data_IF_962230199828
#
_entry.id   IF_962230199828
#
_cell.length_a   1.000
_cell.length_b   1.000
_cell.length_c   1.000
_cell.angle_alpha   90.00
_cell.angle_beta   90.00
_cell.angle_gamma   90.00
#
_symmetry.space_group_name_H-M   'P 1'
#
loop_
_entity.id
_entity.type
_entity.pdbx_description
1 polymer ?
#
# COMPACT_ATOMS: atom_id res chain seq x y z
N UNK A 1 -5.30 11.44 52.54
CA UNK A 1 -4.74 12.25 51.09
C UNK A 1 -6.14 12.91 50.96
N UNK A 2 -6.82 14.31 51.12
CA UNK A 2 -7.83 14.56 50.87
C UNK A 2 -7.84 14.26 49.43
N UNK A 3 -8.99 13.63 48.76
CA UNK A 3 -9.37 13.86 47.79
C UNK A 3 -9.78 15.52 46.98
N UNK A 4 -9.27 15.44 46.11
CA UNK A 4 -9.36 16.83 45.41
C UNK A 4 -10.82 16.63 44.42
N UNK A 5 -11.62 17.06 44.55
CA UNK A 5 -12.60 16.90 43.82
C UNK A 5 -12.61 18.42 42.85
N UNK A 6 -12.22 17.64 41.77
CA UNK A 6 -12.17 18.36 40.88
C UNK A 6 -13.70 19.20 40.29
N UNK A 7 -13.91 20.78 40.47
CA UNK A 7 -15.26 20.97 40.21
C UNK A 7 -15.57 21.15 38.58
N UNK A 8 -17.34 21.20 37.98
CA UNK A 8 -17.19 21.44 36.43
C UNK A 8 -16.42 22.84 36.46
N UNK A 9 -16.53 23.82 36.67
CA UNK A 9 -16.05 25.35 36.96
C UNK A 9 -14.32 25.18 36.27
N UNK A 10 -13.84 24.00 36.82
CA UNK A 10 -12.18 23.82 36.67
C UNK A 10 -11.70 23.74 35.30
N UNK A 11 -13.06 23.09 34.85
CA UNK A 11 -12.74 22.23 33.18
C UNK A 11 -13.25 23.37 32.21
N UNK A 12 -14.30 24.59 32.75
CA UNK A 12 -14.71 25.27 31.69
C UNK A 12 -13.55 26.38 31.32
N UNK A 13 -12.52 26.54 32.20
CA UNK A 13 -11.64 27.64 31.64
C UNK A 13 -10.91 27.29 30.34
N UNK A 14 -10.46 26.46 30.09
CA UNK A 14 -10.33 25.90 29.03
C UNK A 14 -10.13 26.11 27.57
N UNK A 15 -11.60 26.64 27.53
CA UNK A 15 -11.88 27.60 26.16
C UNK A 15 -11.69 28.70 26.00
N UNK A 16 -11.36 29.48 27.04
CA UNK A 16 -10.63 30.75 26.46
C UNK A 16 -9.25 30.82 25.92
N UNK A 17 -8.72 31.34 24.57
CA UNK A 17 -7.92 30.82 24.68
C UNK A 17 -6.29 31.72 24.67
N UNK A 18 -6.15 31.07 25.82
CA UNK A 18 -4.93 31.51 26.71
C UNK A 18 -3.75 30.96 25.69
N UNK A 19 -3.01 31.92 24.87
CA UNK A 19 -1.95 31.85 24.33
C UNK A 19 -1.07 31.39 24.88
N UNK A 20 -0.26 29.86 25.41
CA UNK A 20 0.66 29.79 25.92
C UNK A 20 2.14 30.78 24.96
N UNK A 21 2.55 31.73 25.44
CA UNK A 21 3.56 32.54 24.95
C UNK A 21 4.95 31.29 25.30
N UNK A 22 5.10 30.71 24.19
CA UNK A 22 6.64 30.07 24.36
C UNK A 22 7.76 31.17 23.75
N UNK A 23 8.55 31.40 24.80
CA UNK A 23 10.17 31.97 24.67
C UNK A 23 10.52 31.16 23.59
N UNK A 24 11.22 32.25 22.52
CA UNK A 24 11.75 31.71 21.61
C UNK A 24 13.23 30.83 22.51
N UNK A 25 12.94 29.39 21.93
CA UNK A 25 14.50 28.73 22.34
C UNK A 25 15.60 29.06 21.33
N UNK A 26 16.65 29.67 22.24
CA UNK A 26 17.54 29.29 20.87
C UNK A 26 18.12 28.22 21.04
N UNK A 27 18.45 28.18 19.96
CA UNK A 27 19.77 26.95 19.19
C UNK A 27 20.30 25.76 20.33
N UNK A 28 19.76 24.67 20.34
CA UNK A 28 20.56 23.34 20.65
C UNK A 28 19.82 21.99 20.29
N UNK A 29 20.49 21.43 18.93
CA UNK A 29 19.87 20.79 18.27
C UNK A 29 19.48 19.40 18.60
N UNK A 30 19.71 19.00 20.00
CA UNK A 30 19.53 17.93 20.70
C UNK A 30 18.52 17.99 21.98
N UNK A 31 17.80 19.57 21.97
CA UNK A 31 16.80 19.42 23.12
C UNK A 31 15.62 18.84 23.39
N UNK A 32 15.03 18.74 22.45
CA UNK A 32 13.35 18.04 22.67
C UNK A 32 13.82 16.27 22.53
N UNK A 33 14.76 15.87 22.00
CA UNK A 33 14.96 14.20 22.11
C UNK A 33 15.52 13.88 23.65
N UNK A 34 16.67 14.70 24.05
CA UNK A 34 17.03 14.37 25.55
C UNK A 34 16.29 15.01 26.22
N UNK A 35 14.89 15.70 26.35
CA UNK A 35 13.92 15.71 27.54
C UNK A 35 13.19 14.41 27.19
N UNK A 36 12.67 14.28 26.25
CA UNK A 36 11.60 12.70 25.93
C UNK A 36 12.26 11.85 26.51
N UNK A 37 13.59 11.69 26.06
CA UNK A 37 14.26 10.52 26.65
C UNK A 37 15.05 10.40 28.14
N UNK A 38 14.88 11.68 28.70
CA UNK A 38 15.06 11.48 30.16
C UNK A 38 14.22 11.58 30.90
N UNK A 39 13.27 11.65 30.40
CA UNK A 39 11.59 11.76 30.74
C UNK A 39 10.92 10.22 30.71
N UNK A 40 11.42 9.63 29.56
CA UNK A 40 11.24 7.63 29.51
C UNK A 40 12.02 7.26 30.52
N UNK A 41 13.16 7.79 31.13
CA UNK A 41 14.06 7.08 31.36
C UNK A 41 13.71 7.00 33.01
N UNK A 42 13.28 8.20 33.24
CA UNK A 42 12.80 8.61 34.78
C UNK A 42 11.52 7.81 34.82
N UNK A 43 10.89 7.38 33.54
CA UNK A 43 9.36 6.76 33.88
C UNK A 43 9.66 5.41 34.00
N UNK A 44 10.71 4.88 33.94
CA UNK A 44 10.99 3.24 33.63
C UNK A 44 11.88 3.19 34.68
N UNK A 45 12.34 4.25 35.51
CA UNK A 45 13.92 3.97 36.77
C UNK A 45 12.63 3.88 38.33
N UNK A 46 11.55 4.42 38.03
CA UNK A 46 10.42 4.41 39.23
C UNK A 46 10.18 2.45 39.17
N UNK A 47 10.74 2.26 40.31
CA UNK A 47 9.95 0.50 40.90
C UNK A 47 8.84 1.08 41.12
N UNK A 48 7.88 -0.66 39.92
CA UNK A 48 6.61 -0.33 40.50
C UNK A 48 6.75 -0.16 41.93
N UNK A 49 5.96 0.10 42.85
CA UNK A 49 5.79 0.07 44.19
C UNK A 49 4.93 -1.40 44.55
N UNK A 50 5.56 -2.27 44.67
CA UNK A 50 4.98 -3.42 45.35
C UNK A 50 4.63 -3.12 46.42
N UNK A 51 2.95 -2.30 46.74
CA UNK A 51 2.35 -2.47 47.79
C UNK A 51 2.34 -4.78 48.22
N UNK A 52 2.95 -4.98 48.80
CA UNK A 52 2.91 -6.68 48.87
C UNK A 52 1.30 -6.14 50.32
N UNK A 53 0.68 -6.29 49.67
CA UNK A 53 -1.14 -6.33 50.62
C UNK A 53 -1.14 -7.61 51.61
N UNK A 54 0.06 -7.30 52.51
CA UNK A 54 -1.04 -8.41 53.57
C UNK A 54 -2.59 -8.86 53.58
N UNK A 55 -2.78 -10.04 53.01
CA UNK A 55 -4.11 -10.65 52.70
C UNK A 55 -4.66 -10.16 54.03
N UNK A 56 -5.46 -9.69 54.53
CA UNK A 56 -6.51 -9.35 55.31
C UNK A 56 -7.69 -10.53 55.24
N UNK A 57 -7.85 -11.42 56.92
CA UNK A 57 -8.82 -12.47 56.91
C UNK A 57 -10.14 -12.52 56.01
N UNK A 58 -10.42 -11.16 55.93
CA UNK A 58 -11.67 -10.20 55.36
C UNK A 58 -11.64 -10.03 53.84
N UNK A 59 -10.68 -10.08 53.15
CA UNK A 59 -10.10 -10.28 51.46
C UNK A 59 -10.59 -11.37 50.77
N UNK A 60 -11.36 -12.36 51.61
CA UNK A 60 -11.74 -13.57 51.20
C UNK A 60 -13.64 -13.53 50.65
N UNK A 61 -13.85 -11.95 50.28
CA UNK A 61 -15.09 -12.56 49.94
C UNK A 61 -15.66 -13.06 48.54
N UNK A 62 -16.70 -13.91 48.82
CA UNK A 62 -16.82 -15.26 47.41
C UNK A 62 -16.94 -14.64 46.58
N UNK A 63 -16.38 -13.71 45.38
CA UNK A 63 -16.84 -12.67 44.29
C UNK A 63 -17.96 -13.43 43.45
N UNK A 64 -18.97 -12.80 43.28
CA UNK A 64 -19.77 -13.25 42.32
C UNK A 64 -19.06 -13.66 40.86
N UNK A 65 -19.97 -14.31 40.39
CA UNK A 65 -19.88 -14.25 38.64
C UNK A 65 -19.29 -12.88 38.02
N UNK A 66 -20.34 -12.53 38.24
CA UNK A 66 -20.21 -10.95 37.78
C UNK A 66 -18.88 -10.37 38.12
N UNK A 67 -18.29 -10.37 39.54
CA UNK A 67 -16.59 -9.89 39.68
C UNK A 67 -16.28 -10.30 38.75
N UNK A 68 -15.77 -11.79 38.77
CA UNK A 68 -15.21 -12.97 38.19
C UNK A 68 -14.90 -12.14 36.95
N UNK A 69 -15.98 -12.13 35.89
CA UNK A 69 -16.31 -11.98 34.73
C UNK A 69 -15.63 -10.36 34.46
N UNK A 70 -16.09 -8.93 35.11
CA UNK A 70 -15.14 -7.65 34.63
C UNK A 70 -14.08 -7.96 35.18
N UNK A 71 -13.48 -8.64 36.10
CA UNK A 71 -12.32 -8.73 36.46
C UNK A 71 -11.04 -9.70 35.53
N UNK A 72 -11.72 -10.64 34.63
CA UNK A 72 -10.91 -10.85 33.39
C UNK A 72 -10.93 -10.32 32.48
N UNK A 73 -11.63 -9.32 32.16
CA UNK A 73 -12.36 -8.01 31.07
C UNK A 73 -11.42 -7.16 30.99
N UNK A 74 -10.76 -6.91 32.41
CA UNK A 74 -10.08 -5.98 32.69
C UNK A 74 -8.71 -5.97 32.31
N UNK A 75 -8.14 -7.45 33.21
CA UNK A 75 -7.05 -7.80 32.86
C UNK A 75 -6.38 -8.06 31.58
N UNK A 76 -7.50 -8.47 30.85
CA UNK A 76 -7.43 -9.04 28.89
C UNK A 76 -7.19 -7.33 28.24
N UNK A 77 -7.70 -6.29 28.72
CA UNK A 77 -7.47 -5.26 28.34
C UNK A 77 -6.40 -4.68 28.73
N UNK A 78 -5.53 -4.58 29.79
CA UNK A 78 -4.32 -4.55 30.39
C UNK A 78 -3.16 -5.31 28.98
N UNK A 79 -3.57 -6.42 28.91
CA UNK A 79 -2.83 -7.41 28.03
C UNK A 79 -2.77 -6.96 26.91
N UNK A 80 -3.97 -6.17 26.21
CA UNK A 80 -4.05 -6.09 25.00
C UNK A 80 -2.93 -5.08 24.33
N UNK A 81 -3.16 -4.05 26.03
CA UNK A 81 -2.82 -2.44 26.03
C UNK A 81 -1.01 -2.84 25.88
N UNK A 82 -0.80 -3.55 27.43
CA UNK A 82 0.76 -3.74 26.89
C UNK A 82 1.25 -4.54 25.69
N UNK A 83 0.23 -5.28 24.92
CA UNK A 83 1.10 -6.07 23.59
C UNK A 83 1.10 -4.82 22.78
N UNK A 84 0.11 -3.90 22.82
CA UNK A 84 -0.36 -2.45 21.65
C UNK A 84 1.04 -1.67 21.80
N UNK A 85 1.88 -1.82 23.38
CA UNK A 85 2.96 -1.27 23.45
C UNK A 85 3.97 -1.55 23.18
N UNK A 86 3.93 -2.93 23.55
CA UNK A 86 5.08 -3.24 22.86
C UNK A 86 5.35 -2.90 21.33
N UNK A 87 4.22 -3.98 20.76
CA UNK A 87 4.31 -3.62 19.21
C UNK A 87 5.24 -2.12 18.49
N UNK A 88 4.51 -0.93 19.33
CA UNK A 88 4.85 0.34 19.03
C UNK A 88 6.45 0.79 19.40
N UNK A 89 6.72 -0.22 20.38
CA UNK A 89 7.91 0.11 20.81
C UNK A 89 8.98 -0.56 19.70
N UNK A 90 8.15 -2.10 19.46
CA UNK A 90 9.50 -2.68 18.48
C UNK A 90 9.25 -2.23 16.84
N UNK A 91 8.47 -1.31 16.26
CA UNK A 91 8.30 -0.47 15.24
C UNK A 91 9.31 0.62 14.96
N UNK A 92 9.31 1.49 15.80
CA UNK A 92 10.12 2.45 16.75
C UNK A 92 11.43 2.08 16.79
N UNK A 93 11.68 0.79 17.57
CA UNK A 93 13.48 0.70 17.38
C UNK A 93 13.57 0.03 16.15
N UNK A 94 13.15 -0.69 15.04
CA UNK A 94 12.94 -0.92 13.93
C UNK A 94 13.55 -0.37 12.56
N UNK A 95 12.55 1.44 13.09
CA UNK A 95 12.50 2.49 12.14
C UNK A 95 14.01 3.19 12.70
N UNK A 96 14.22 2.84 13.93
CA UNK A 96 16.02 3.34 14.90
C UNK A 96 16.75 2.46 14.12
N UNK A 97 16.94 1.70 14.04
CA UNK A 97 18.00 0.94 13.52
C UNK A 97 18.12 1.03 12.34
N UNK A 98 17.12 1.08 11.14
CA UNK A 98 17.14 1.26 10.01
C UNK A 98 17.79 2.30 9.42
N UNK A 99 17.47 3.72 10.50
CA UNK A 99 17.93 5.27 10.31
C UNK A 99 19.57 5.50 10.88
N UNK A 100 19.68 4.42 11.71
CA UNK A 100 21.41 4.40 12.06
C UNK A 100 21.81 3.67 11.04
N UNK A 101 21.86 2.32 10.69
CA UNK A 101 22.23 1.75 9.39
C UNK A 101 22.09 3.13 8.45
N UNK A 102 21.39 4.20 7.64
CA UNK A 102 21.51 4.57 7.10
C UNK A 102 22.34 6.16 6.92
N UNK A 103 22.56 6.26 7.93
CA UNK A 103 22.93 7.34 8.79
C UNK A 103 24.65 7.23 8.83
N UNK A 104 24.80 5.82 9.19
CA UNK A 104 26.13 5.55 9.31
C UNK A 104 27.16 5.42 8.23
N UNK A 105 28.53 5.77 8.49
CA UNK A 105 29.21 5.84 7.58
C UNK A 105 30.06 4.70 6.91
N UNK A 106 29.85 3.60 7.51
CA UNK A 106 29.98 2.45 6.19
C UNK A 106 29.22 2.08 5.08
N UNK A 107 27.35 2.36 5.82
CA UNK A 107 26.61 2.20 4.82
C UNK A 107 26.72 3.62 3.23
N UNK A 108 26.99 4.35 3.74
CA UNK A 108 27.26 5.88 3.27
C UNK A 108 28.42 5.60 2.11
N UNK A 109 29.50 4.70 2.40
CA UNK A 109 30.66 4.46 1.85
C UNK A 109 30.20 3.53 0.73
N UNK A 110 29.27 2.14 1.28
CA UNK A 110 28.86 1.31 0.63
C UNK A 110 28.19 1.76 -1.10
N UNK A 111 27.14 2.71 -0.41
CA UNK A 111 26.50 3.53 -1.40
C UNK A 111 27.21 4.13 -2.53
N UNK A 112 28.02 4.78 -2.38
CA UNK A 112 29.07 5.30 -3.36
C UNK A 112 29.67 4.60 -4.01
N UNK A 113 30.33 3.52 -3.24
CA UNK A 113 30.91 2.24 -4.46
C UNK A 113 29.99 1.59 -5.29
N UNK A 114 28.49 1.48 -5.10
CA UNK A 114 27.66 0.53 -5.68
C UNK A 114 26.97 1.69 -6.81
N UNK A 115 27.18 2.91 -6.39
CA UNK A 115 26.62 4.14 -7.41
C UNK A 115 27.66 4.21 -8.79
N UNK A 116 29.39 3.93 -8.27
CA UNK A 116 30.37 3.91 -9.31
C UNK A 116 29.87 2.76 -9.65
N UNK A 117 30.27 1.45 -9.58
CA UNK A 117 30.01 -0.01 -9.74
C UNK A 117 28.69 0.03 -11.19
N UNK A 118 27.64 0.61 -10.51
CA UNK A 118 26.73 0.83 -11.53
C UNK A 118 26.84 2.11 -12.64
N UNK A 119 27.31 2.44 -12.29
CA UNK A 119 28.14 3.65 -13.50
C UNK A 119 28.72 3.38 -14.56
N UNK A 120 30.02 2.64 -13.95
CA UNK A 120 30.87 1.44 -14.60
C UNK A 120 29.88 0.61 -15.41
N UNK A 121 29.27 0.20 -15.01
CA UNK A 121 28.21 -0.98 -15.50
C UNK A 121 27.49 -0.36 -16.78
N UNK A 122 26.86 0.86 -16.51
CA UNK A 122 26.38 1.38 -17.93
C UNK A 122 27.36 1.71 -18.94
N UNK A 123 28.58 2.33 -18.19
CA UNK A 123 29.76 2.46 -19.30
C UNK A 123 30.26 1.87 -20.32
N UNK A 124 30.46 0.33 -19.46
CA UNK A 124 30.53 -0.83 -20.33
C UNK A 124 29.76 -1.38 -21.41
N UNK A 125 28.46 -1.13 -20.52
CA UNK A 125 27.38 -1.34 -21.88
C UNK A 125 27.23 -0.20 -23.00
N UNK A 126 27.82 0.76 -22.94
CA UNK A 126 27.67 2.01 -23.65
C UNK A 126 28.87 1.80 -24.85
N UNK A 127 29.97 1.27 -23.81
CA UNK A 127 31.25 1.10 -25.07
C UNK A 127 30.91 -0.74 -25.73
N UNK A 128 30.28 -1.36 -25.26
CA UNK A 128 30.09 -2.78 -26.02
C UNK A 128 29.10 -1.83 -26.95
N UNK A 129 28.34 -1.55 -27.03
CA UNK A 129 27.08 -0.71 -27.82
C UNK A 129 27.97 0.26 -29.22
N UNK A 130 29.04 0.86 -28.50
CA UNK A 130 29.82 1.84 -29.55
C UNK A 130 31.00 0.85 -30.39
N UNK A 131 31.31 -0.44 -29.81
CA UNK A 131 32.28 -1.20 -30.46
C UNK A 131 31.53 -2.00 -31.65
N UNK A 132 30.24 -2.32 -31.57
CA UNK A 132 29.28 -2.92 -32.53
C UNK A 132 28.84 -2.32 -33.51
N UNK A 133 29.38 -0.95 -33.80
CA UNK A 133 28.19 0.03 -35.36
C UNK A 133 29.44 0.25 -36.10
N UNK A 134 30.77 -0.53 -35.82
CA UNK A 134 31.71 -0.41 -36.86
C UNK A 134 31.83 -1.53 -38.29
N UNK A 135 30.62 -2.19 -38.04
CA UNK A 135 30.62 -3.20 -39.20
C UNK A 135 29.19 -4.06 -39.61
N UNK A 136 28.77 -3.89 -40.45
CA UNK A 136 27.41 -4.26 -41.60
C UNK A 136 26.05 -4.06 -40.78
N UNK A 137 25.23 -3.61 -41.64
CA UNK A 137 24.00 -3.52 -42.09
C UNK A 137 23.76 -4.78 -42.28
N UNK A 138 23.25 -5.33 -41.83
CA UNK A 138 22.20 -6.83 -41.84
C UNK A 138 20.96 -6.46 -40.70
N UNK A 139 19.81 -6.60 -41.27
CA UNK A 139 18.73 -6.92 -40.18
C UNK A 139 18.56 -8.21 -40.00
N UNK A 140 18.69 -8.99 -38.94
CA UNK A 140 18.55 -10.25 -38.51
C UNK A 140 17.63 -10.17 -37.24
N UNK A 141 16.20 -10.19 -37.56
CA UNK A 141 14.92 -10.49 -36.42
C UNK A 141 16.00 -10.50 -34.44
N UNK A 142 15.07 -9.48 -33.75
CA UNK A 142 15.49 -9.56 -32.73
C UNK A 142 14.23 -10.71 -31.65
N UNK A 143 14.92 -11.54 -31.92
CA UNK A 143 14.86 -12.93 -30.15
C UNK A 143 15.20 -11.93 -29.38
N UNK A 144 14.70 -11.62 -28.06
CA UNK A 144 15.25 -11.54 -26.81
C UNK A 144 15.59 -12.46 -26.04
N UNK A 145 16.78 -13.26 -26.21
CA UNK A 145 17.44 -14.31 -25.61
C UNK A 145 17.47 -13.90 -24.04
N UNK A 146 16.71 -14.56 -22.67
CA UNK A 146 16.76 -13.77 -21.84
C UNK A 146 17.16 -15.05 -21.29
N UNK A 147 19.08 -14.44 -21.41
CA UNK A 147 20.03 -15.61 -20.42
C UNK A 147 19.66 -14.81 -18.73
N UNK A 148 18.77 -15.82 -18.20
CA UNK A 148 18.63 -15.76 -16.61
C UNK A 148 19.96 -16.32 -16.11
N UNK A 149 20.82 -15.32 -15.74
CA UNK A 149 22.05 -15.37 -14.83
C UNK A 149 21.59 -15.14 -13.20
N UNK A 150 21.89 -16.38 -12.34
CA UNK A 150 21.26 -16.74 -11.15
C UNK A 150 22.52 -15.61 -10.47
N UNK A 151 21.84 -14.77 -10.65
CA UNK A 151 22.87 -13.54 -9.63
C UNK A 151 21.93 -13.00 -8.60
N UNK A 152 23.24 -12.60 -7.72
CA UNK A 152 22.24 -12.50 -6.18
C UNK A 152 21.82 -11.80 -5.79
N UNK A 153 20.70 -11.99 -4.71
CA UNK A 153 19.85 -11.25 -4.57
C UNK A 153 20.51 -9.71 -4.16
N UNK A 154 19.92 -8.50 -4.99
CA UNK A 154 19.70 -7.72 -5.08
C UNK A 154 18.80 -6.54 -3.34
N UNK A 155 19.06 -6.24 -2.47
CA UNK A 155 18.54 -6.11 -1.34
C UNK A 155 17.47 -4.77 -1.67
N UNK A 156 16.79 -4.11 -2.38
CA UNK A 156 16.65 -2.91 -2.42
C UNK A 156 14.62 -3.13 -3.37
N UNK A 157 13.78 -4.38 -2.92
CA UNK A 157 12.17 -4.97 -3.20
C UNK A 157 11.81 -5.41 -1.80
N UNK A 158 11.95 -4.69 -0.87
CA UNK A 158 10.59 -5.40 0.02
C UNK A 158 9.81 -4.53 0.34
N UNK A 159 9.11 -4.06 -0.45
CA UNK A 159 6.93 -3.52 -0.26
C UNK A 159 6.55 -4.62 0.78
N UNK A 160 6.82 -4.39 1.93
CA UNK A 160 6.62 -5.33 3.10
C UNK A 160 4.68 -5.22 3.11
N UNK A 161 4.50 -6.63 2.17
CA UNK A 161 3.68 -7.57 3.06
C UNK A 161 3.43 -8.50 4.05
N UNK A 162 3.16 -7.51 5.31
CA UNK A 162 3.60 -8.61 6.80
C UNK A 162 4.31 -9.94 6.88
N UNK A 163 5.92 -9.43 7.28
CA UNK A 163 6.33 -10.02 7.63
C UNK A 163 6.59 -10.62 8.98
N UNK A 164 6.12 -11.49 9.63
CA UNK A 164 6.05 -11.79 10.85
C UNK A 164 7.72 -11.94 11.17
N UNK A 165 8.72 -11.55 12.55
CA UNK A 165 9.78 -12.25 12.25
C UNK A 165 10.06 -13.21 12.66
N UNK A 166 11.26 -13.35 11.93
CA UNK A 166 11.90 -14.76 11.84
C UNK A 166 11.43 -15.54 12.82
N UNK A 167 11.15 -16.41 12.30
CA UNK A 167 11.11 -17.84 12.91
C UNK A 167 12.00 -19.23 11.70
N UNK A 168 12.90 -19.66 11.54
CA UNK A 168 13.50 -20.32 11.01
C UNK A 168 13.05 -21.98 10.51
N UNK A 169 11.90 -21.70 11.14
CA UNK A 169 10.94 -23.06 10.85
C UNK A 169 10.15 -22.45 9.71
N UNK A 170 10.06 -21.45 9.09
CA UNK A 170 9.06 -21.46 7.58
C UNK A 170 9.65 -21.65 6.63
N UNK A 171 10.65 -22.22 6.36
CA UNK A 171 11.43 -22.34 5.42
C UNK A 171 10.89 -24.07 5.48
N UNK A 172 10.59 -24.70 5.93
CA UNK A 172 10.21 -26.31 6.04
C UNK A 172 8.75 -26.13 5.43
N UNK A 173 7.89 -24.98 5.92
CA UNK A 173 6.53 -25.00 5.37
C UNK A 173 6.62 -24.62 3.68
N UNK A 174 7.55 -23.81 3.50
CA UNK A 174 7.63 -23.01 1.47
C UNK A 174 8.36 -24.58 1.47
N UNK A 175 9.22 -25.08 1.32
CA UNK A 175 9.31 -26.43 0.94
C UNK A 175 8.40 -27.66 0.80
N UNK A 176 7.35 -27.02 1.69
CA UNK A 176 6.62 -28.37 1.71
C UNK A 176 5.03 -28.14 1.16
N UNK A 177 5.44 -26.98 0.74
CA UNK A 177 4.06 -26.08 -0.53
C UNK A 177 4.87 -26.29 -2.05
N UNK A 178 6.15 -26.01 -2.37
CA UNK A 178 6.89 -26.50 -3.30
C UNK A 178 6.59 -28.27 -4.05
N UNK A 179 7.06 -29.04 -2.56
CA UNK A 179 6.62 -30.11 -2.72
C UNK A 179 4.91 -30.78 -3.05
N UNK A 180 4.17 -30.48 -2.38
CA UNK A 180 2.71 -30.34 -2.63
C UNK A 180 2.40 -30.04 -4.24
N UNK A 181 2.91 -28.97 -4.68
CA UNK A 181 2.52 -28.88 -5.72
C UNK A 181 3.46 -29.24 -7.14
N UNK A 182 4.40 -29.85 -6.49
CA UNK A 182 5.41 -31.06 -7.20
C UNK A 182 4.53 -31.89 -7.68
N UNK A 183 3.76 -31.72 -8.40
CA UNK A 183 2.67 -32.75 -8.98
C UNK A 183 3.77 -33.61 -10.37
N UNK A 184 3.97 -35.02 -9.83
CA UNK A 184 4.64 -35.35 -10.87
C UNK A 184 4.54 -35.08 -12.28
N UNK A 185 4.82 -34.42 -13.43
CA UNK A 185 4.41 -34.27 -14.56
C UNK A 185 4.81 -32.45 -14.96
N UNK A 186 4.31 -31.98 -13.52
CA UNK A 186 4.12 -30.72 -13.72
C UNK A 186 5.84 -29.61 -13.16
N UNK A 187 6.72 -30.41 -13.73
CA UNK A 187 8.10 -29.81 -13.86
C UNK A 187 7.94 -28.48 -14.45
N UNK A 188 7.33 -28.27 -15.59
CA UNK A 188 7.28 -27.27 -17.10
C UNK A 188 6.21 -26.33 -16.35
N UNK A 189 5.19 -26.43 -15.23
CA UNK A 189 4.57 -25.34 -15.50
C UNK A 189 4.41 -23.83 -15.29
N UNK A 190 5.85 -23.82 -14.27
CA UNK A 190 6.94 -22.39 -14.12
C UNK A 190 7.24 -21.56 -15.59
N UNK A 191 8.12 -22.66 -16.11
CA UNK A 191 8.23 -22.02 -17.54
C UNK A 191 7.10 -22.16 -18.31
N UNK A 192 6.22 -22.47 -18.79
CA UNK A 192 5.43 -22.55 -19.26
C UNK A 192 4.64 -21.29 -18.78
N UNK A 193 4.45 -20.82 -17.60
CA UNK A 193 3.89 -19.63 -17.13
C UNK A 193 5.01 -18.53 -17.79
N UNK A 194 5.73 -18.67 -17.45
CA UNK A 194 6.96 -17.50 -17.62
C UNK A 194 6.64 -17.48 -19.12
N UNK A 195 6.56 -18.96 -20.43
CA UNK A 195 6.05 -18.41 -21.77
C UNK A 195 5.09 -17.54 -22.12
N UNK A 196 3.99 -18.09 -21.82
CA UNK A 196 2.45 -17.37 -21.66
C UNK A 196 2.94 -15.86 -20.86
N UNK A 197 3.33 -15.42 -19.71
CA UNK A 197 3.67 -14.07 -19.45
C UNK A 197 4.22 -13.47 -20.58
N UNK A 198 5.33 -13.99 -20.89
CA UNK A 198 6.13 -13.17 -22.10
C UNK A 198 5.08 -13.13 -23.16
N UNK A 199 4.41 -14.03 -24.02
CA UNK A 199 3.27 -14.07 -25.13
C UNK A 199 2.77 -12.75 -24.85
N UNK A 200 1.83 -12.70 -23.85
CA UNK A 200 0.96 -11.65 -23.64
C UNK A 200 1.67 -10.29 -23.45
N UNK A 201 2.55 -10.68 -22.65
CA UNK A 201 3.22 -8.92 -22.41
C UNK A 201 4.19 -8.43 -24.33
N UNK A 202 4.29 -9.22 -25.21
CA UNK A 202 4.05 -9.61 -26.86
C UNK A 202 3.02 -8.92 -27.26
N UNK A 203 2.20 -9.30 -27.04
CA UNK A 203 1.04 -9.16 -27.95
C UNK A 203 0.28 -8.01 -26.90
N UNK A 204 0.76 -7.36 -25.87
CA UNK A 204 0.30 -5.83 -25.61
C UNK A 204 1.16 -4.88 -25.86
N UNK A 205 2.22 -4.73 -26.00
CA UNK A 205 3.52 -4.28 -26.16
C UNK A 205 2.58 -3.52 -27.09
N UNK A 206 3.18 -1.96 -27.14
CA UNK A 206 3.17 -0.89 -28.34
C UNK A 206 3.27 -1.72 -29.76
N UNK A 207 2.77 -1.87 -30.85
CA UNK A 207 3.96 -2.75 -32.01
C UNK A 207 3.75 -1.53 -33.41
N UNK A 208 4.67 -1.38 -34.20
CA UNK A 208 4.86 -0.39 -34.90
C UNK A 208 4.51 -1.72 -36.06
N UNK A 209 3.24 -1.38 -37.17
CA UNK A 209 3.45 -2.41 -38.04
C UNK A 209 3.60 -1.42 -38.99
N UNK A 210 4.34 -1.98 -40.09
CA UNK A 210 4.98 -1.54 -41.77
C UNK A 210 4.19 -1.95 -42.99
N UNK A 211 3.40 -1.36 -43.67
CA UNK A 211 2.65 -2.19 -44.40
C UNK A 211 3.24 -1.67 -45.72
N UNK A 212 4.12 -2.25 -46.66
CA UNK A 212 4.64 -2.00 -47.80
C UNK A 212 3.46 -2.02 -48.86
N UNK A 213 3.09 -1.01 -49.67
CA UNK A 213 2.11 -0.97 -50.88
C UNK A 213 2.28 -1.83 -52.17
N UNK A 214 0.85 -2.78 -52.03
CA UNK A 214 0.73 -4.12 -52.78
C UNK A 214 1.47 -3.58 -54.44
N UNK A 215 2.77 -4.86 -54.82
CA UNK A 215 3.21 -4.52 -56.08
C UNK A 215 4.73 -3.51 -55.64
N UNK A 216 4.94 -3.11 -55.37
CA UNK A 216 6.36 -3.02 -54.58
C UNK A 216 6.73 -4.08 -54.50
N UNK A 217 8.47 -4.85 -55.33
CA UNK A 217 8.91 -5.66 -54.07
C UNK A 217 8.42 -6.93 -55.61
N UNK A 218 7.36 -7.08 -55.29
CA UNK A 218 6.88 -8.85 -55.77
C UNK A 218 6.95 -9.09 -56.92
N UNK A 219 6.91 -7.77 -58.40
CA UNK A 219 7.05 -7.70 -59.84
C UNK A 219 8.45 -7.94 -60.64
N UNK A 220 9.14 -7.67 -59.58
CA UNK A 220 11.05 -7.34 -60.06
C UNK A 220 11.61 -8.73 -60.14
N UNK A 221 10.95 -9.79 -59.80
CA UNK A 221 11.91 -10.98 -59.63
C UNK A 221 12.31 -11.70 -58.31
N UNK A 222 13.01 -12.47 -57.77
CA UNK A 222 12.90 -12.87 -56.72
C UNK A 222 14.47 -12.40 -55.86
N UNK A 223 14.99 -12.65 -57.23
CA UNK A 223 16.65 -11.73 -56.48
C UNK A 223 16.84 -9.95 -56.00
N UNK A 224 15.63 -9.40 -56.70
CA UNK A 224 15.92 -7.81 -56.47
C UNK A 224 15.67 -7.37 -54.91
N UNK A 225 16.39 -7.08 -53.93
CA UNK A 225 16.49 -6.55 -52.91
C UNK A 225 15.70 -5.31 -53.26
N UNK A 226 14.33 -5.53 -51.98
CA UNK A 226 13.44 -4.38 -52.27
C UNK A 226 13.61 -3.06 -50.73
N UNK A 227 14.21 -2.33 -51.23
CA UNK A 227 14.10 -1.23 -50.08
C UNK A 227 12.92 -0.39 -49.95
N UNK A 228 12.62 -0.42 -48.30
CA UNK A 228 11.69 0.49 -47.98
C UNK A 228 12.19 1.77 -47.50
N UNK A 229 11.11 3.14 -48.01
CA UNK A 229 10.75 4.28 -47.90
C UNK A 229 9.47 4.93 -47.42
N UNK A 230 9.55 5.95 -47.39
CA UNK A 230 8.64 6.99 -47.07
C UNK A 230 7.06 6.63 -47.59
N UNK A 231 7.54 6.67 -48.92
CA UNK A 231 6.68 6.56 -49.94
C UNK A 231 6.22 5.31 -50.52
N UNK A 232 6.57 4.27 -50.05
CA UNK A 232 6.28 2.88 -50.57
C UNK A 232 6.08 1.83 -49.11
N UNK A 233 5.79 2.65 -48.10
CA UNK A 233 5.08 2.12 -46.93
C UNK A 233 4.60 2.90 -45.93
N UNK A 234 3.48 2.46 -44.98
CA UNK A 234 2.44 3.16 -44.97
C UNK A 234 3.11 2.23 -43.09
N UNK A 235 3.09 3.06 -42.20
CA UNK A 235 3.48 3.16 -40.73
C UNK A 235 2.32 3.21 -40.27
N UNK A 236 1.56 2.06 -39.22
CA UNK A 236 0.52 1.72 -38.60
C UNK A 236 0.83 1.55 -37.32
N UNK A 237 0.40 2.46 -36.49
CA UNK A 237 1.15 2.31 -34.81
C UNK A 237 -0.42 1.90 -34.38
N UNK A 238 -0.02 0.51 -34.03
CA UNK A 238 -1.07 -0.39 -32.66
C UNK A 238 -0.63 0.15 -31.38
N UNK A 239 -1.70 1.12 -30.63
CA UNK A 239 -1.92 1.21 -29.30
C UNK A 239 -1.46 0.19 -28.35
N UNK A 240 -0.55 0.58 -27.50
CA UNK A 240 -0.33 -1.03 -26.46
C UNK A 240 0.06 -0.57 -25.20
N UNK A 241 0.52 -1.03 -24.08
CA UNK A 241 0.95 -0.96 -23.01
C UNK A 241 2.39 -1.19 -23.06
N UNK A 242 3.17 -0.30 -22.30
CA UNK A 242 4.50 -0.26 -22.39
C UNK A 242 5.04 -1.07 -21.06
N UNK A 243 5.65 -2.14 -21.09
CA UNK A 243 6.08 -3.13 -20.04
C UNK A 243 6.09 -2.21 -18.78
N UNK A 244 6.88 -1.33 -18.52
CA UNK A 244 6.85 -0.80 -17.24
C UNK A 244 5.70 -0.12 -16.46
N UNK A 245 4.92 0.19 -17.60
CA UNK A 245 3.41 0.90 -16.86
C UNK A 245 2.02 -0.43 -16.87
N UNK A 246 2.56 -1.62 -17.19
CA UNK A 246 1.90 -3.29 -16.71
C UNK A 246 1.55 -3.22 -15.15
N UNK A 247 0.42 -3.47 -14.56
CA UNK A 247 0.01 -3.42 -12.98
C UNK A 247 0.63 -5.12 -12.77
N UNK A 248 1.17 -5.14 -13.54
CA UNK A 248 1.76 -6.68 -13.64
C UNK A 248 3.47 -6.74 -13.60
N UNK A 249 3.46 -5.82 -13.95
CA UNK A 249 5.51 -5.43 -13.91
C UNK A 249 5.84 -6.27 -12.95
N UNK A 250 5.81 -5.55 -12.27
CA UNK A 250 6.54 -5.79 -11.00
C UNK A 250 6.08 -7.02 -9.78
N UNK A 251 5.32 -8.18 -10.72
CA UNK A 251 4.50 -9.68 -10.01
C UNK A 251 5.19 -10.71 -11.31
N UNK A 252 6.19 -11.39 -10.58
CA UNK A 252 7.04 -12.08 -11.04
C UNK A 252 5.63 -13.46 -11.69
N UNK A 253 4.82 -13.91 -10.76
CA UNK A 253 3.96 -15.31 -10.80
C UNK A 253 2.67 -14.73 -10.91
N UNK A 254 2.32 -13.83 -11.75
CA UNK A 254 0.94 -13.30 -11.84
C UNK A 254 1.22 -12.53 -13.31
N UNK A 255 -0.22 -12.61 -13.84
CA UNK A 255 -0.53 -12.18 -15.39
C UNK A 255 -1.75 -11.84 -14.98
N UNK A 256 -2.53 -10.18 -15.02
CA UNK A 256 -3.10 -9.55 -15.30
C UNK A 256 -3.81 -8.84 -16.29
N UNK A 257 -4.82 -9.20 -16.88
CA UNK A 257 -5.69 -8.84 -18.10
C UNK A 257 -6.10 -7.56 -17.89
N UNK A 258 -5.45 -6.57 -18.55
CA UNK A 258 -5.66 -4.62 -18.31
C UNK A 258 -6.52 -4.48 -19.89
N UNK A 259 -6.79 -5.47 -20.70
CA UNK A 259 -8.20 -5.00 -21.74
C UNK A 259 -9.75 -5.46 -21.42
N UNK A 260 -9.49 -5.58 -19.97
CA UNK A 260 -11.12 -6.86 -19.71
C UNK A 260 -12.27 -5.07 -19.43
N UNK A 261 -13.20 -5.65 -20.24
CA UNK A 261 -13.89 -4.72 -20.54
C UNK A 261 -14.88 -5.09 -19.66
N UNK A 262 -15.76 -3.84 -18.86
CA UNK A 262 -16.90 -4.22 -18.24
C UNK A 262 -18.26 -3.24 -18.94
N UNK A 263 -19.18 -4.46 -19.25
CA UNK A 263 -20.20 -3.62 -20.32
C UNK A 263 -20.38 -2.33 -19.66
N UNK A 264 -21.26 -1.71 -20.72
CA UNK A 264 -21.56 -0.23 -21.03
C UNK A 264 -22.49 0.03 -20.05
N UNK A 265 -23.53 -0.96 -19.93
CA UNK A 265 -24.69 -0.96 -19.24
C UNK A 265 -24.27 -0.48 -17.70
N UNK A 266 -23.07 -1.06 -16.86
CA UNK A 266 -22.73 -0.98 -15.62
C UNK A 266 -21.62 0.31 -15.82
N UNK A 267 -21.52 0.79 -16.04
CA UNK A 267 -20.77 1.82 -16.65
C UNK A 267 -21.22 3.21 -16.18
N UNK A 268 -21.08 3.86 -14.96
CA UNK A 268 -21.55 5.06 -14.51
C UNK A 268 -19.96 6.02 -14.47
N UNK A 269 -21.33 7.10 -15.30
CA UNK A 269 -20.41 8.42 -15.32
C UNK A 269 -20.55 9.12 -13.78
N UNK A 270 -19.60 10.00 -13.53
CA UNK A 270 -19.29 10.88 -12.34
C UNK A 270 -20.60 11.42 -12.21
N UNK A 271 -21.46 11.34 -11.46
CA UNK A 271 -22.97 12.57 -11.13
C UNK A 271 -22.53 14.02 -10.86
N UNK A 272 -23.43 15.13 -11.10
CA UNK A 272 -23.19 16.67 -10.63
C UNK A 272 -23.01 16.95 -9.27
N UNK A 273 -21.73 17.50 -8.88
CA UNK A 273 -22.04 17.93 -7.57
C UNK A 273 -20.88 16.82 -7.07
N UNK A 274 -20.65 15.52 -7.76
CA UNK A 274 -19.52 15.09 -7.01
C UNK A 274 -18.34 14.67 -7.08
N UNK A 275 -17.18 14.88 -6.07
CA UNK A 275 -15.91 14.52 -6.77
C UNK A 275 -15.53 12.79 -6.67
N UNK A 276 -14.77 12.36 -7.76
CA UNK A 276 -14.21 11.21 -8.14
C UNK A 276 -14.46 10.12 -6.54
N UNK A 277 -13.69 10.20 -5.85
CA UNK A 277 -13.45 9.73 -3.98
C UNK A 277 -14.51 9.84 -3.59
N UNK A 278 -15.58 10.61 -3.38
CA UNK A 278 -16.44 11.02 -2.76
C UNK A 278 -17.81 10.10 -2.88
N UNK A 279 -18.07 10.24 -4.12
CA UNK A 279 -18.94 9.25 -5.13
C UNK A 279 -18.27 7.80 -4.71
N UNK A 280 -17.47 7.16 -5.04
CA UNK A 280 -16.92 5.96 -4.38
C UNK A 280 -17.21 6.04 -3.18
N UNK A 281 -17.14 6.75 -1.87
CA UNK A 281 -17.21 6.33 -0.25
C UNK A 281 -18.43 6.10 -0.49
N UNK A 282 -19.53 7.06 -0.85
CA UNK A 282 -21.31 6.53 -0.73
C UNK A 282 -21.35 5.07 -1.63
N UNK A 283 -21.15 5.07 -2.88
CA UNK A 283 -21.25 3.74 -3.34
C UNK A 283 -20.84 2.55 -2.52
N UNK A 284 -19.64 2.39 -1.81
CA UNK A 284 -19.25 1.57 -0.66
C UNK A 284 -20.29 1.01 0.11
N UNK A 285 -20.91 2.50 1.00
CA UNK A 285 -21.88 2.39 1.65
C UNK A 285 -23.30 1.67 1.22
N UNK A 286 -23.84 0.15 1.71
CA UNK A 286 -25.16 -0.24 1.59
C UNK A 286 -26.51 0.06 1.90
N UNK A 287 -27.08 0.31 1.17
CA UNK A 287 -28.17 0.89 1.70
C UNK A 287 -29.48 -0.24 2.02
N UNK A 288 -29.29 -1.71 1.64
CA UNK A 288 -30.16 -2.58 2.28
C UNK A 288 -30.37 -2.95 3.44
N UNK A 289 -31.52 -3.46 3.83
CA UNK A 289 -31.97 -3.88 5.19
C UNK A 289 -30.93 -5.36 5.48
N UNK A 290 -30.98 -5.74 4.54
CA UNK A 290 -29.72 -7.27 4.25
C UNK A 290 -28.34 -7.04 4.84
N UNK A 291 -28.02 -5.91 4.73
CA UNK A 291 -26.72 -5.51 4.93
C UNK A 291 -26.57 -4.71 6.36
N UNK A 292 -27.28 -3.63 6.58
CA UNK A 292 -27.38 -2.86 7.62
C UNK A 292 -29.05 -3.42 8.71
N UNK A 293 -28.71 -2.41 9.86
CA UNK A 293 -29.69 -2.51 10.47
C UNK A 293 -31.13 -1.81 10.76
N UNK A 294 -32.20 -2.47 10.65
CA UNK A 294 -33.03 -1.88 10.45
C UNK A 294 -33.05 -0.07 10.95
N UNK A 295 -32.89 0.05 11.97
CA UNK A 295 -32.78 1.31 12.23
C UNK A 295 -31.73 2.43 11.42
N UNK A 296 -30.56 1.77 10.85
CA UNK A 296 -30.20 2.64 10.24
C UNK A 296 -30.56 2.63 8.60
N UNK A 297 -31.22 1.58 8.03
CA UNK A 297 -32.19 1.79 6.76
C UNK A 297 -33.15 2.33 6.82
N UNK A 298 -34.04 2.20 8.07
CA UNK A 298 -35.09 3.67 7.94
C UNK A 298 -34.46 4.63 8.06
N UNK A 299 -32.95 4.69 8.14
CA UNK A 299 -33.14 6.51 8.33
C UNK A 299 -32.54 6.84 6.73
N UNK A 300 -31.91 5.81 6.07
CA UNK A 300 -31.58 6.13 5.05
C UNK A 300 -33.02 6.46 3.92
N UNK A 301 -34.25 5.25 4.16
CA UNK A 301 -35.23 5.42 3.15
C UNK A 301 -36.60 6.46 3.62
N UNK A 302 -36.59 6.97 5.08
CA UNK A 302 -37.22 8.25 4.99
C UNK A 302 -36.73 9.38 4.37
N UNK A 303 -37.81 10.07 3.58
CA UNK A 303 -37.16 11.16 2.96
C UNK A 303 -37.30 12.30 4.07
N UNK A 304 -36.38 12.98 3.92
CA UNK A 304 -36.30 14.28 4.83
C UNK A 304 -37.59 15.13 4.66
N UNK A 305 -38.53 14.93 4.12
CA UNK A 305 -40.02 15.62 4.82
C UNK A 305 -39.66 16.33 5.86
N UNK A 306 -39.15 17.49 6.18
CA UNK A 306 -39.46 18.32 7.31
C UNK A 306 -41.10 18.77 7.35
N UNK A 307 -41.61 18.62 6.01
CA UNK A 307 -43.05 18.53 6.16
C UNK A 307 -43.44 17.92 7.03
N UNK A 308 -44.53 18.23 8.21
CA UNK A 308 -45.49 17.49 8.66
C UNK A 308 -46.47 17.32 8.23
N UNK A 309 -46.90 17.51 6.65
CA UNK A 309 -47.52 17.08 5.72
C UNK A 309 -48.22 15.64 6.09
N UNK A 310 -49.64 15.86 6.63
CA UNK A 310 -50.41 14.99 6.98
C UNK A 310 -50.98 14.58 5.53
N UNK A 311 -51.42 13.38 5.10
CA UNK A 311 -52.30 13.17 3.99
C UNK A 311 -53.42 14.24 4.22
N UNK A 312 -53.78 14.69 3.60
CA UNK A 312 -55.28 15.57 3.69
C UNK A 312 -55.00 16.78 4.03
N UNK A 313 -54.37 17.45 4.49
CA UNK A 313 -54.37 18.85 5.31
C UNK A 313 -53.78 19.58 3.91
N UNK A 314 -54.01 20.88 4.10
CA UNK A 314 -53.98 21.90 3.40
C UNK A 314 -52.35 22.40 3.52
N UNK A 315 -51.22 22.49 2.73
CA UNK A 315 -49.98 22.70 3.02
C UNK A 315 -50.38 24.40 2.98
N UNK A 316 -49.85 25.08 3.94
CA UNK A 316 -50.22 26.65 4.45
C UNK A 316 -48.73 27.35 4.50
N UNK A 317 -48.27 28.13 3.84
CA UNK A 317 -47.45 28.97 4.00
C UNK A 317 -46.40 29.49 5.02
N UNK A 318 -45.33 29.10 5.49
CA UNK A 318 -44.71 29.47 6.60
C UNK A 318 -44.92 30.97 6.95
N UNK A 319 -45.51 30.80 8.11
CA UNK A 319 -45.93 32.55 8.68
C UNK A 319 -44.50 32.48 9.26
N UNK A 320 -43.80 33.98 9.49
CA UNK A 320 -43.09 34.32 9.93
C UNK A 320 -43.15 34.92 11.19
N UNK A 321 -43.09 34.01 12.13
CA UNK A 321 -43.20 35.25 13.53
C UNK A 321 -41.70 36.24 14.12
N UNK A 322 -41.85 37.42 14.36
CA UNK A 322 -40.68 38.14 14.30
C UNK A 322 -40.41 38.19 16.05
N UNK A 323 -41.57 37.84 16.98
CA UNK A 323 -40.86 37.88 18.74
C UNK A 323 -40.05 36.80 19.03
N UNK A 324 -39.05 36.10 18.30
CA UNK A 324 -38.08 35.46 18.56
C UNK A 324 -36.55 35.46 18.41
#
# INVERSE_FOLDING_TARGET
>A
MQEKKFMLEELAQLNDGTCVDLEPIKNKEDGSYSLIKDEIEDFISKPARTHSKKSSFFDSVPSTELKKSIEAILQMRNIHEEISKKNARYEFDRKMARIRKIKSKTYRKMKRKDKIKKEEALEACFEESSRSEETSSNIQEFRPVISFEKDKKDPSNEEDYGQSPSDDSNDSARGLVDKAFEVPGFEGNEKEFLLEKAKVVQEDAPQIIEHCLPGWGDWAGEDIEFHKNKFNTTIEKKDGIKMSDRQDYRKSNVIINEHAEISDKYKSTLPYGYSHENYNEKLKTPISLETTSSKIFNRFVRLNKNDNAALGETIRPREFNPEY
#
